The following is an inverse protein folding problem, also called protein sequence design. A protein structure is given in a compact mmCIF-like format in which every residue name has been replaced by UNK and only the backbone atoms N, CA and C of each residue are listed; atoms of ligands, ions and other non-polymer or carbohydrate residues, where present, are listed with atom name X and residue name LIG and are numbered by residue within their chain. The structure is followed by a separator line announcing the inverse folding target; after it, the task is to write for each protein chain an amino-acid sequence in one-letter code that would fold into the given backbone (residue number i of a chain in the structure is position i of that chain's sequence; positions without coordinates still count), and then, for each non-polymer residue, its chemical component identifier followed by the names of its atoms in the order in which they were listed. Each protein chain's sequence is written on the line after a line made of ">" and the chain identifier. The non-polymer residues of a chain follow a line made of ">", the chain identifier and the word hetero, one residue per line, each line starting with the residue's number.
data_IF_622182400671
#
_entry.id   IF_622182400671
#
_cell.length_a   1.000
_cell.length_b   1.000
_cell.length_c   1.000
_cell.angle_alpha   90.00
_cell.angle_beta   90.00
_cell.angle_gamma   90.00
#
_symmetry.space_group_name_H-M   'P 1'
#
loop_
_entity.id
_entity.type
_entity.pdbx_description
1 polymer ?
#
# COMPACT_ATOMS: atom_id res chain seq x y z
N UNK A 1 -20.09 -8.88 6.38
CA UNK A 1 -20.01 -7.34 6.05
C UNK A 1 -20.67 -6.88 4.95
N UNK A 2 -21.06 -5.47 5.22
CA UNK A 2 -22.14 -4.63 3.48
C UNK A 2 -21.12 -3.99 2.83
N UNK A 3 -21.55 -4.33 1.65
CA UNK A 3 -20.52 -3.94 0.90
C UNK A 3 -20.22 -2.25 0.93
N UNK A 4 -21.08 -1.71 1.55
CA UNK A 4 -21.82 -0.10 1.84
C UNK A 4 -20.51 -0.16 3.10
N UNK A 5 -19.70 -0.86 3.70
CA UNK A 5 -19.14 -0.46 4.87
C UNK A 5 -17.41 -0.59 4.32
N UNK A 6 -17.25 -1.40 3.25
CA UNK A 6 -15.91 -1.79 2.48
C UNK A 6 -15.48 -0.57 1.76
N UNK A 7 -16.90 -0.17 0.71
CA UNK A 7 -16.31 1.01 0.34
C UNK A 7 -16.31 2.42 0.88
N UNK A 8 -17.02 2.61 1.90
CA UNK A 8 -16.49 4.17 2.56
C UNK A 8 -15.15 3.82 3.03
N UNK A 9 -14.74 3.12 3.82
CA UNK A 9 -13.03 2.59 4.52
C UNK A 9 -11.94 2.10 3.37
N UNK A 10 -12.40 2.26 2.11
CA UNK A 10 -11.32 2.08 1.08
C UNK A 10 -11.56 3.99 0.88
N UNK A 11 -12.91 4.51 0.31
CA UNK A 11 -12.38 6.12 0.43
C UNK A 11 -12.15 6.61 1.42
N UNK A 12 -12.36 6.62 2.35
CA UNK A 12 -12.06 7.21 3.60
C UNK A 12 -10.23 7.22 3.64
N UNK A 13 -9.48 6.13 3.41
CA UNK A 13 -8.32 6.06 2.77
C UNK A 13 -7.44 6.47 1.75
N UNK A 14 -8.85 6.33 0.53
CA UNK A 14 -8.21 7.49 -0.59
C UNK A 14 -8.36 8.75 -0.38
N UNK A 15 -9.20 9.27 0.68
CA UNK A 15 -9.67 10.32 0.46
C UNK A 15 -8.66 11.12 1.95
N UNK A 16 -7.97 9.85 2.98
CA UNK A 16 -7.10 10.84 3.58
C UNK A 16 -5.88 10.81 2.84
N UNK A 17 -5.02 10.05 2.26
CA UNK A 17 -3.99 9.80 1.16
C UNK A 17 -3.97 11.55 0.70
N UNK A 18 -4.89 11.51 -0.45
CA UNK A 18 -4.81 13.06 -1.24
C UNK A 18 -4.89 14.12 -0.32
N UNK A 19 -5.41 14.16 1.11
CA UNK A 19 -5.61 15.44 2.19
C UNK A 19 -3.99 14.86 2.55
N UNK A 20 -3.76 14.21 2.81
CA UNK A 20 -1.95 14.24 3.26
C UNK A 20 -1.19 14.50 2.52
N UNK A 21 -1.01 14.44 0.44
CA UNK A 21 -0.20 14.76 -0.15
C UNK A 21 0.57 15.72 -0.24
N UNK A 22 -0.21 17.29 0.43
CA UNK A 22 -0.03 18.63 0.02
C UNK A 22 1.58 18.85 1.53
N UNK A 23 0.91 17.96 2.45
CA UNK A 23 2.07 18.16 3.64
C UNK A 23 3.07 17.42 4.20
N UNK A 24 3.26 16.32 3.02
CA UNK A 24 4.39 15.66 3.03
C UNK A 24 5.73 16.57 3.40
N UNK A 25 6.66 15.80 3.99
CA UNK A 25 8.50 16.37 4.17
C UNK A 25 7.83 17.82 4.54
N UNK A 26 6.56 17.94 5.14
CA UNK A 26 6.78 19.14 6.02
C UNK A 26 7.26 19.22 7.28
N UNK A 27 8.18 19.76 7.84
CA UNK A 27 8.28 19.89 9.22
C UNK A 27 7.06 19.81 10.14
N UNK A 28 6.91 18.50 10.68
CA UNK A 28 6.17 18.95 12.20
C UNK A 28 6.22 20.10 12.89
N UNK A 29 4.43 20.99 13.26
CA UNK A 29 4.68 22.10 13.92
C UNK A 29 4.85 23.14 13.18
N UNK A 30 5.22 23.44 11.71
CA UNK A 30 5.50 24.24 11.12
C UNK A 30 4.68 25.00 9.61
N UNK A 31 3.78 24.04 9.97
CA UNK A 31 2.39 24.35 9.05
C UNK A 31 1.05 24.12 10.04
N UNK A 32 -0.04 24.92 9.26
CA UNK A 32 -1.53 24.53 9.59
C UNK A 32 -2.15 23.83 8.47
N UNK A 33 -2.67 22.77 9.21
CA UNK A 33 -3.32 21.79 8.10
C UNK A 33 -5.06 22.77 7.59
N UNK A 34 -5.58 23.08 6.64
CA UNK A 34 -6.27 23.24 5.82
C UNK A 34 -7.82 22.72 6.00
N UNK A 35 -8.82 23.06 5.88
CA UNK A 35 -9.49 22.34 6.89
C UNK A 35 -10.56 21.74 4.85
N UNK A 36 -10.33 22.53 4.20
CA UNK A 36 -10.14 21.56 3.27
C UNK A 36 -9.52 21.53 2.17
N UNK A 37 -9.26 20.50 1.14
CA UNK A 37 -8.32 19.93 0.13
C UNK A 37 -7.90 20.83 -0.71
N UNK A 38 -6.56 20.76 -0.15
CA UNK A 38 -5.75 21.99 -0.91
C UNK A 38 -4.74 21.27 -1.98
N UNK A 39 -4.09 21.91 -3.39
CA UNK A 39 -2.96 21.24 -3.54
C UNK A 39 -1.71 21.69 -3.50
N UNK A 40 -0.57 21.49 -4.02
CA UNK A 40 0.76 22.01 -4.17
C UNK A 40 1.74 21.12 -3.14
N UNK A 41 2.57 21.49 -2.42
CA UNK A 41 3.01 20.61 -1.65
C UNK A 41 4.19 20.05 -2.24
N UNK A 42 5.15 19.78 -1.62
CA UNK A 42 6.36 19.02 -1.90
C UNK A 42 6.49 18.48 -3.32
N UNK A 43 5.43 18.38 -3.73
CA UNK A 43 5.39 17.01 -5.12
C UNK A 43 4.72 17.83 -6.37
N UNK A 44 3.78 19.58 -5.54
CA UNK A 44 3.66 20.28 -6.63
C UNK A 44 2.50 19.58 -7.29
N UNK A 45 1.10 18.77 -6.35
CA UNK A 45 -0.20 18.28 -6.91
C UNK A 45 -1.25 18.95 -6.96
N UNK A 46 -2.19 18.78 -7.91
CA UNK A 46 -3.24 19.44 -7.85
C UNK A 46 -4.30 18.81 -6.65
N UNK A 47 -5.24 19.51 -6.15
CA UNK A 47 -6.24 18.95 -4.82
C UNK A 47 -6.49 17.90 -5.33
N UNK A 48 -6.92 17.00 -4.39
CA UNK A 48 -7.83 15.38 -4.34
C UNK A 48 -6.91 14.28 -5.48
N UNK A 49 -5.29 14.68 -5.41
CA UNK A 49 -4.46 13.56 -6.31
C UNK A 49 -3.62 12.82 -4.93
N UNK A 50 -3.94 11.70 -5.51
CA UNK A 50 -3.40 10.71 -4.16
C UNK A 50 -2.27 10.26 -4.62
N UNK A 51 -0.90 9.29 -3.62
CA UNK A 51 0.36 8.88 -3.76
C UNK A 51 0.56 7.51 -3.97
N UNK A 52 1.36 7.09 -3.38
CA UNK A 52 1.41 6.04 -3.66
C UNK A 52 0.60 4.98 -2.60
N UNK A 53 0.53 4.91 -1.60
CA UNK A 53 -0.57 4.83 -0.71
C UNK A 53 -1.84 4.49 -1.32
N UNK A 54 -2.57 5.09 -1.95
CA UNK A 54 -3.83 4.66 -2.85
C UNK A 54 -3.01 4.12 -4.46
N UNK A 55 -2.39 4.43 -5.27
CA UNK A 55 -1.99 3.58 -6.29
C UNK A 55 -1.67 2.31 -6.42
N UNK A 56 -1.09 1.71 -4.56
CA UNK A 56 -1.00 0.17 -4.38
C UNK A 56 -1.89 -0.39 -3.96
N UNK A 57 -2.76 0.11 -2.99
CA UNK A 57 -4.02 0.10 -2.96
C UNK A 57 -4.63 -0.60 -3.49
N UNK A 58 -5.18 0.23 -4.65
CA UNK A 58 -5.43 -0.15 -6.25
C UNK A 58 -4.81 -1.62 -6.57
N UNK A 59 -3.79 -1.26 -7.12
CA UNK A 59 -2.88 -2.29 -7.48
C UNK A 59 -3.35 -3.79 -6.79
N UNK A 60 -3.19 -3.76 -5.36
CA UNK A 60 -3.46 -4.84 -4.54
C UNK A 60 -4.92 -5.49 -4.62
N UNK A 61 -6.32 -4.06 -4.94
CA UNK A 61 -7.60 -4.33 -5.16
C UNK A 61 -7.91 -4.95 -6.95
N UNK A 62 -7.34 -4.37 -7.55
CA UNK A 62 -7.06 -5.58 -8.81
C UNK A 62 -6.94 -6.86 -8.67
N UNK A 63 -5.40 -7.12 -8.18
CA UNK A 63 -4.82 -8.30 -7.95
C UNK A 63 -6.06 -9.55 -7.40
N UNK A 64 -6.60 -8.91 -6.17
CA UNK A 64 -7.96 -9.66 -5.72
C UNK A 64 -8.61 -10.02 -6.12
N UNK A 65 -9.35 -8.79 -7.08
CA UNK A 65 -10.96 -9.11 -7.44
C UNK A 65 -10.65 -10.50 -8.71
N UNK A 66 -9.27 -10.54 -9.32
CA UNK A 66 -8.93 -11.53 -10.36
C UNK A 66 -8.21 -12.77 -9.84
N UNK A 67 -7.55 -12.86 -8.20
CA UNK A 67 -7.70 -14.24 -7.86
C UNK A 67 -6.24 -14.50 -8.68
N UNK A 68 -5.11 -13.76 -8.72
CA UNK A 68 -4.12 -13.53 -9.52
C UNK A 68 -2.89 -14.46 -9.03
N UNK A 69 -1.90 -14.58 -9.49
CA UNK A 69 -0.35 -15.25 -9.17
C UNK A 69 -0.18 -14.13 -8.11
N UNK A 70 0.91 -14.59 -6.79
CA UNK A 70 1.94 -12.92 -6.86
C UNK A 70 2.52 -12.41 -8.03
N UNK A 71 3.09 -12.95 -8.97
CA UNK A 71 3.95 -12.53 -9.81
C UNK A 71 3.02 -11.48 -10.84
N UNK A 72 1.55 -11.60 -10.67
CA UNK A 72 0.54 -10.61 -11.50
C UNK A 72 0.26 -9.34 -10.47
N UNK A 73 0.48 -9.99 -9.51
CA UNK A 73 0.60 -8.15 -8.50
C UNK A 73 2.12 -7.74 -8.36
N UNK A 74 3.31 -8.23 -8.28
CA UNK A 74 4.49 -7.63 -9.12
C UNK A 74 4.35 -7.25 -10.11
N UNK A 75 3.70 -7.88 -11.19
CA UNK A 75 4.00 -7.17 -12.99
C UNK A 75 2.99 -5.68 -12.78
N UNK A 76 2.04 -5.84 -11.48
CA UNK A 76 1.09 -4.51 -11.44
C UNK A 76 1.75 -3.32 -10.71
N UNK A 77 2.54 -3.69 -9.72
CA UNK A 77 3.67 -2.80 -8.89
C UNK A 77 4.55 -2.03 -10.07
N UNK A 78 4.93 -3.01 -10.98
CA UNK A 78 5.83 -2.72 -12.05
C UNK A 78 5.50 -1.67 -13.21
N UNK A 79 4.01 -2.13 -13.29
CA UNK A 79 3.51 -0.93 -14.12
C UNK A 79 2.83 0.51 -13.57
N UNK A 80 2.82 0.21 -12.16
CA UNK A 80 2.53 1.56 -11.53
C UNK A 80 4.03 2.41 -11.61
N UNK A 81 5.47 1.61 -11.39
CA UNK A 81 6.56 2.44 -11.26
C UNK A 81 6.84 2.86 -12.66
N UNK A 82 6.69 2.05 -14.03
CA UNK A 82 6.97 2.01 -15.39
C UNK A 82 6.04 3.20 -16.08
N UNK A 83 4.53 3.23 -15.90
CA UNK A 83 3.93 3.77 -16.28
C UNK A 83 2.92 4.53 -15.87
N UNK A 84 2.90 4.65 -14.31
CA UNK A 84 1.71 5.39 -13.36
C UNK A 84 0.60 5.01 -13.73
N UNK A 85 0.70 3.58 -14.18
CA UNK A 85 -0.80 2.87 -13.58
C UNK A 85 -1.20 2.71 -12.14
N UNK A 86 -2.81 3.37 -12.29
CA UNK A 86 -3.45 3.57 -11.05
C UNK A 86 -3.44 4.90 -10.22
N UNK A 87 -2.35 5.68 -10.88
CA UNK A 87 -2.76 7.14 -10.40
C UNK A 87 -3.47 7.71 -11.09
N UNK A 88 -3.66 9.27 -10.68
CA UNK A 88 -4.83 9.96 -10.72
C UNK A 88 -4.53 10.87 -12.23
N UNK A 89 -3.26 10.65 -12.74
CA UNK A 89 -2.82 11.67 -13.66
C UNK A 89 -2.09 10.76 -14.65
N UNK A 90 -2.45 9.29 -14.69
CA UNK A 90 -1.54 8.49 -15.26
C UNK A 90 0.29 8.93 -15.05
N UNK A 91 0.62 9.86 -14.24
CA UNK A 91 2.39 10.03 -14.04
C UNK A 91 2.76 9.49 -12.32
N UNK A 92 3.61 8.80 -12.51
CA UNK A 92 4.39 8.94 -11.39
C UNK A 92 5.30 9.81 -10.72
N UNK A 93 4.66 10.29 -9.27
CA UNK A 93 5.32 11.34 -8.37
C UNK A 93 5.89 10.77 -7.30
N UNK A 94 5.43 10.06 -6.70
CA UNK A 94 5.97 9.05 -5.38
C UNK A 94 6.10 7.99 -5.74
N UNK A 95 7.22 7.58 -4.99
CA UNK A 95 7.54 5.75 -4.70
C UNK A 95 8.43 5.40 -3.67
N UNK A 96 7.82 4.96 -2.62
CA UNK A 96 8.63 4.64 -1.32
C UNK A 96 9.70 3.99 -1.84
N UNK A 97 11.33 3.55 -1.20
CA UNK A 97 12.75 3.37 -1.37
C UNK A 97 12.74 1.92 -1.71
N UNK A 98 12.03 1.27 -0.35
CA UNK A 98 12.09 -0.11 -0.37
C UNK A 98 10.78 -0.81 -1.46
N UNK A 99 9.54 -0.05 -1.71
CA UNK A 99 8.67 -0.83 -3.19
C UNK A 99 9.51 -0.71 -4.46
N UNK A 100 10.11 0.60 -4.71
CA UNK A 100 10.81 0.48 -5.63
C UNK A 100 12.06 -0.49 -6.09
N UNK A 101 13.17 -0.16 -5.17
CA UNK A 101 13.95 -1.83 -5.06
C UNK A 101 13.62 -3.08 -5.14
N UNK A 102 12.59 -2.91 -4.29
CA UNK A 102 11.59 -4.67 -3.83
C UNK A 102 11.35 -4.70 -5.69
N UNK A 103 10.71 -3.95 -6.37
CA UNK A 103 9.81 -3.92 -8.19
C UNK A 103 11.38 -3.92 -8.97
N UNK A 104 12.64 -3.64 -8.37
CA UNK A 104 14.00 -3.69 -9.27
C UNK A 104 14.33 -5.26 -9.06
N UNK A 105 14.42 -5.61 -7.95
CA UNK A 105 14.90 -7.29 -7.49
C UNK A 105 14.01 -8.05 -8.53
N UNK A 106 12.71 -7.79 -9.00
CA UNK A 106 11.83 -8.65 -8.89
C UNK A 106 11.91 -8.36 -10.79
N UNK A 107 12.07 -7.27 -11.24
CA UNK A 107 12.43 -7.72 -12.84
C UNK A 107 14.03 -7.59 -13.31
N UNK A 108 15.03 -7.32 -12.83
CA UNK A 108 15.98 -7.10 -13.43
C UNK A 108 16.45 -8.49 -12.50
N UNK A 109 16.00 -9.19 -11.60
CA UNK A 109 16.94 -9.86 -11.06
C UNK A 109 15.91 -11.31 -10.61
N UNK A 110 14.78 -11.73 -11.55
CA UNK A 110 13.63 -12.05 -11.41
C UNK A 110 13.59 -13.08 -10.52
N UNK A 111 13.48 -12.57 -9.13
CA UNK A 111 13.27 -12.78 -7.71
C UNK A 111 11.82 -13.48 -7.48
N UNK A 112 11.80 -14.88 -6.80
CA UNK A 112 10.57 -14.76 -6.75
C UNK A 112 9.72 -14.26 -5.44
N UNK A 113 8.61 -13.39 -6.20
CA UNK A 113 7.88 -12.26 -5.56
C UNK A 113 7.62 -11.83 -3.94
N UNK A 114 7.63 -13.07 -3.25
CA UNK A 114 7.58 -12.84 -1.58
C UNK A 114 9.44 -12.71 -1.10
N UNK A 115 10.03 -12.81 -2.00
CA UNK A 115 11.52 -12.98 -1.58
C UNK A 115 12.53 -11.69 -2.51
N UNK A 116 11.30 -10.42 -2.88
CA UNK A 116 11.69 -9.09 -3.69
C UNK A 116 12.38 -8.07 -2.45
N UNK A 117 11.20 -7.97 -1.25
CA UNK A 117 11.73 -7.01 -0.61
C UNK A 117 12.89 -7.20 0.40
N UNK A 118 13.24 -6.23 0.48
CA UNK A 118 15.05 -6.14 1.12
C UNK A 118 14.65 -6.66 2.94
N UNK A 119 14.88 -7.13 3.34
CA UNK A 119 15.03 -7.80 4.65
C UNK A 119 16.18 -7.03 5.56
N UNK A 120 16.92 -5.58 5.23
CA UNK A 120 17.38 -5.09 5.91
C UNK A 120 17.25 -4.10 6.79
N UNK A 121 17.92 -4.11 7.94
CA UNK A 121 17.44 -3.00 9.27
C UNK A 121 16.68 -1.56 8.93
N UNK A 122 17.37 -1.21 7.93
CA UNK A 122 16.74 -0.06 7.20
C UNK A 122 15.82 0.57 5.94
N UNK A 123 15.21 -1.13 5.73
CA UNK A 123 13.91 -1.50 5.42
C UNK A 123 12.72 -1.29 5.85
N UNK A 124 12.52 -0.84 6.70
CA UNK A 124 11.28 -0.87 7.85
C UNK A 124 10.94 0.28 7.56
N UNK A 125 10.14 0.94 6.74
CA UNK A 125 9.20 1.90 6.04
C UNK A 125 7.78 1.51 6.34
N UNK A 126 6.73 2.13 6.36
CA UNK A 126 5.24 1.97 6.31
C UNK A 126 4.81 0.85 4.98
N UNK A 127 5.24 1.22 3.46
CA UNK A 127 5.21 0.97 2.61
C UNK A 127 4.34 -0.34 2.50
N UNK A 128 4.48 -1.23 3.10
CA UNK A 128 3.76 -2.80 3.04
C UNK A 128 2.30 -1.63 3.56
N UNK A 129 2.36 -1.43 5.16
CA UNK A 129 1.59 -1.62 5.94
C UNK A 129 -0.01 -0.49 5.21
N UNK A 130 0.52 0.55 4.62
CA UNK A 130 -0.37 1.56 3.96
C UNK A 130 -1.14 0.97 2.90
N UNK A 131 -0.44 0.24 1.96
CA UNK A 131 -1.53 -0.81 1.05
C UNK A 131 -2.15 -1.58 1.27
N UNK A 132 -1.87 -2.36 1.96
CA UNK A 132 -2.56 -3.55 2.89
C UNK A 132 -3.91 -4.30 2.88
N UNK A 133 -4.82 -2.88 3.58
CA UNK A 133 -6.10 -2.99 4.22
C UNK A 133 -6.91 -4.12 3.13
N UNK A 134 -6.56 -4.06 2.03
CA UNK A 134 -7.66 -4.86 1.14
C UNK A 134 -7.71 -6.48 1.32
N UNK A 135 -6.32 -7.02 2.49
CA UNK A 135 -6.18 -8.01 2.79
C UNK A 135 -7.33 -8.50 3.63
N UNK A 136 -6.95 -7.39 4.62
CA UNK A 136 -8.28 -7.78 5.78
C UNK A 136 -9.82 -7.86 5.26
N UNK A 137 -10.00 -7.16 4.02
CA UNK A 137 -11.99 -7.80 3.10
C UNK A 137 -11.45 -8.91 2.54
N UNK A 138 -10.53 -9.53 1.59
CA UNK A 138 -10.12 -10.27 1.38
C UNK A 138 -10.62 -11.65 2.22
N UNK A 139 -9.42 -11.73 3.08
CA UNK A 139 -9.16 -12.79 4.36
C UNK A 139 -11.04 -12.63 5.57
N UNK A 140 -11.88 -11.64 5.40
CA UNK A 140 -12.98 -11.90 5.88
C UNK A 140 -13.18 -12.53 7.04
N UNK A 141 -13.42 -14.19 5.34
CA UNK A 141 -14.24 -15.35 5.83
C UNK A 141 -13.69 -16.40 6.96
N UNK A 142 -12.20 -15.76 6.70
CA UNK A 142 -11.38 -17.14 6.95
C UNK A 142 -11.02 -16.98 8.42
N UNK A 143 -11.40 -17.92 9.67
CA UNK A 143 -11.07 -17.64 10.81
C UNK A 143 -9.73 -18.00 11.35
N UNK A 144 -9.27 -18.86 10.76
CA UNK A 144 -8.25 -19.10 11.27
C UNK A 144 -6.65 -18.35 11.45
N UNK A 145 -6.40 -17.72 12.29
CA UNK A 145 -5.85 -16.65 12.85
C UNK A 145 -4.17 -17.35 11.92
N UNK A 146 -3.44 -17.92 11.76
CA UNK A 146 -2.41 -18.60 11.36
C UNK A 146 -2.44 -18.42 9.74
N UNK A 147 -3.60 -18.88 9.16
CA UNK A 147 -3.78 -18.54 7.68
C UNK A 147 -3.61 -17.19 7.24
N UNK A 148 -4.88 -15.92 8.16
CA UNK A 148 -4.71 -15.27 7.61
C UNK A 148 -3.04 -14.18 8.06
N UNK A 149 -2.50 -15.24 9.06
CA UNK A 149 -0.70 -14.38 9.51
C UNK A 149 -0.21 -14.62 7.91
N UNK A 150 -0.16 -15.81 7.47
CA UNK A 150 0.96 -16.46 6.57
C UNK A 150 0.68 -16.05 5.16
N UNK A 151 -1.00 -14.98 5.06
CA UNK A 151 -0.63 -14.60 3.91
C UNK A 151 -0.70 -13.15 4.15
N UNK A 152 -0.91 -12.55 5.15
CA UNK A 152 -0.24 -11.09 5.43
C UNK A 152 1.50 -11.00 5.23
N UNK A 153 1.90 -12.29 6.14
CA UNK A 153 3.69 -12.00 6.17
C UNK A 153 3.68 -12.24 4.24
N UNK A 154 2.92 -13.26 3.63
CA UNK A 154 3.81 -13.46 1.99
C UNK A 154 3.63 -12.06 1.20
N UNK A 155 2.42 -11.62 1.11
CA UNK A 155 2.27 -10.10 0.65
C UNK A 155 3.02 -9.08 1.31
N UNK A 156 3.49 -8.75 2.03
CA UNK A 156 4.27 -7.75 3.18
C UNK A 156 5.37 -8.16 2.53
N UNK A 157 6.05 -9.45 2.30
CA UNK A 157 7.62 -9.51 2.40
C UNK A 157 7.61 -9.15 0.33
N UNK A 158 6.79 -8.67 0.01
CA UNK A 158 6.45 -8.71 -1.50
C UNK A 158 7.71 -7.06 -1.65
N UNK A 159 7.51 -6.24 -0.81
CA UNK A 159 7.68 -5.11 -0.70
C UNK A 159 8.92 -4.72 0.21
N UNK A 160 8.52 -5.77 1.96
CA UNK A 160 9.21 -5.12 2.73
C UNK A 160 9.35 -6.04 3.36
N UNK A 161 10.71 -7.12 3.70
CA UNK A 161 10.67 -9.00 4.11
C UNK A 161 11.40 -8.34 5.78
N UNK A 162 12.06 -7.33 6.47
CA UNK A 162 12.34 -7.00 7.15
C UNK A 162 11.18 -7.55 8.57
N UNK A 163 11.27 -8.47 9.54
CA UNK A 163 11.16 -8.82 10.56
C UNK A 163 9.89 -7.85 11.19
N UNK A 164 10.12 -6.92 11.58
CA UNK A 164 9.77 -5.71 12.43
C UNK A 164 8.88 -5.12 11.25
N UNK A 165 8.71 -5.12 9.46
CA UNK A 165 8.23 -4.54 9.16
C UNK A 165 6.81 -5.73 9.01
N UNK A 166 7.60 -7.15 8.88
CA UNK A 166 6.15 -8.42 8.77
C UNK A 166 4.87 -8.36 10.05
N UNK A 167 5.94 -8.05 11.30
CA UNK A 167 4.97 -8.08 12.34
C UNK A 167 4.03 -6.94 12.58
N UNK A 168 4.66 -5.52 12.32
CA UNK A 168 3.95 -4.56 12.47
C UNK A 168 2.66 -4.58 11.02
N UNK A 169 2.77 -5.25 9.95
CA UNK A 169 1.80 -5.58 8.97
C UNK A 169 0.78 -6.94 9.36
N UNK A 170 1.00 -7.56 10.08
CA UNK A 170 0.23 -8.92 10.71
C UNK A 170 -0.79 -8.30 11.61
N UNK A 171 -0.09 -7.48 12.76
CA UNK A 171 -0.79 -6.67 14.15
C UNK A 171 -1.77 -5.73 13.42
N UNK A 172 -1.54 -5.09 12.32
CA UNK A 172 -2.43 -3.74 11.68
C UNK A 172 -3.78 -4.30 10.72
N UNK A 173 -3.39 -5.54 10.12
CA UNK A 173 -4.52 -6.26 9.46
C UNK A 173 -5.41 -7.22 10.45
N UNK A 174 -4.65 -7.64 11.43
CA UNK A 174 -5.44 -8.35 12.43
C UNK A 174 -6.15 -7.63 13.24
N UNK A 175 -5.90 -6.30 13.17
CA UNK A 175 -7.06 -5.36 13.50
C UNK A 175 -7.69 -4.83 12.68
N UNK A 176 -7.32 -4.19 11.82
CA UNK A 176 -8.68 -4.48 10.95
C UNK A 176 -9.73 -5.80 10.68
N UNK A 177 -8.98 -6.56 9.85
CA UNK A 177 -9.79 -8.05 10.56
C UNK A 177 -10.94 -7.86 11.51
N UNK A 178 -10.20 -7.67 13.26
CA UNK A 178 -11.59 -7.82 13.83
C UNK A 178 -11.94 -6.54 14.46
N UNK A 179 -12.04 -5.12 13.75
CA UNK A 179 -13.15 -4.11 13.58
C UNK A 179 -13.95 -4.80 12.64
N UNK A 180 -13.64 -5.07 11.32
CA UNK A 180 -14.59 -5.69 10.24
C UNK A 180 -15.43 -6.42 10.80
N UNK A 181 -15.65 -7.57 11.55
CA UNK A 181 -16.30 -8.71 12.37
C UNK A 181 -17.30 -7.84 13.67
#
# INVERSE_FOLDING_TARGET
>A
MSPNRIMRMLQAAIVADAFGVPYEFKQRGTYTVAPEMVGGGFWEQAPGTWSDDTALTLALLDHLTHADSYAKLMDRLTAYMETGAYTPTGQLFDIGNACAKAIRTYVIEQAEPTMCGDPSEFANGNGALMCLAPLAVALYAEPRFVTRAKSYRAYTQMTHRHPRAVLGSVIYLETLWQLLH
#
